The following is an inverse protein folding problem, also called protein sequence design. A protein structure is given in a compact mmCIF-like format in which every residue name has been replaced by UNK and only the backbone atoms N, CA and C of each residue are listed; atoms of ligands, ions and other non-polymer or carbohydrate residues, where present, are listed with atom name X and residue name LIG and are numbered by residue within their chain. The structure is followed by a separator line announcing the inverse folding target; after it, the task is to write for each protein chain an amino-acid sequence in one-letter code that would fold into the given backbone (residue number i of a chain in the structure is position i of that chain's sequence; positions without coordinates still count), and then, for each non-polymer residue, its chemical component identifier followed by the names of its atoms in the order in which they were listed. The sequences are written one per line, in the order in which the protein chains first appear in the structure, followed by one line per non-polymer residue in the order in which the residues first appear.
data_IF_303265223748
#
_entry.id   IF_303265223748
#
_cell.length_a   1.000
_cell.length_b   1.000
_cell.length_c   1.000
_cell.angle_alpha   90.00
_cell.angle_beta   90.00
_cell.angle_gamma   90.00
#
_symmetry.space_group_name_H-M   'P 1'
#
loop_
_entity.id
_entity.type
_entity.pdbx_description
1 polymer ?
#
# COMPACT_ATOMS: atom_id res chain seq x y z
N UNK A 1 -11.94 13.18 4.33
CA UNK A 1 -11.03 11.38 4.01
C UNK A 1 -9.58 11.93 3.44
N UNK A 2 -8.52 11.08 4.41
CA UNK A 2 -7.11 11.57 4.03
C UNK A 2 -6.94 10.50 3.11
N UNK A 3 -6.08 10.85 1.93
CA UNK A 3 -5.63 10.29 1.37
C UNK A 3 -4.54 9.01 1.58
N UNK A 4 -3.51 7.66 1.60
CA UNK A 4 -3.49 6.66 1.87
C UNK A 4 -1.75 6.68 0.96
N UNK A 5 -0.83 6.84 1.13
CA UNK A 5 0.00 6.79 0.83
C UNK A 5 1.06 5.54 0.91
N UNK A 6 1.45 5.10 -0.18
CA UNK A 6 1.84 3.55 -0.65
C UNK A 6 2.59 3.61 -1.33
N UNK A 7 3.73 2.17 -1.27
CA UNK A 7 4.48 2.02 -2.72
C UNK A 7 4.15 0.90 -3.63
N UNK A 8 4.25 1.31 -4.57
CA UNK A 8 3.78 -0.06 -5.78
C UNK A 8 4.62 -0.98 -5.97
N UNK A 9 4.14 -2.18 -5.06
CA UNK A 9 4.83 -3.18 -5.64
C UNK A 9 4.43 -3.93 -6.58
N UNK A 10 3.60 -3.75 -7.64
CA UNK A 10 3.30 -4.64 -8.67
C UNK A 10 2.24 -3.67 -9.72
N UNK A 11 2.95 -3.87 -10.84
CA UNK A 11 2.47 -3.28 -12.07
C UNK A 11 1.80 -4.30 -13.01
N UNK A 12 2.09 -5.79 -12.76
CA UNK A 12 1.24 -6.63 -13.77
C UNK A 12 0.53 -6.68 -14.03
N UNK A 13 -0.69 -5.98 -13.69
CA UNK A 13 -2.38 -6.15 -13.62
C UNK A 13 -2.16 -5.29 -14.73
N UNK A 14 -3.19 -5.49 -15.46
CA UNK A 14 -4.17 -4.47 -16.67
C UNK A 14 -5.09 -3.55 -15.88
N UNK A 15 -4.19 -2.24 -16.45
CA UNK A 15 -5.36 -0.82 -16.27
C UNK A 15 -5.30 -1.08 -14.33
N UNK A 16 -4.50 -1.82 -13.44
CA UNK A 16 -4.27 -1.62 -12.19
C UNK A 16 -3.35 -1.88 -11.69
N UNK A 17 -2.90 -1.41 -10.36
CA UNK A 17 -1.65 -1.30 -10.02
C UNK A 17 -1.68 -1.86 -8.54
N UNK A 18 -0.72 -2.76 -7.81
CA UNK A 18 -1.12 -2.97 -6.70
C UNK A 18 0.21 -2.31 -5.82
N UNK A 19 -0.61 -1.62 -4.61
CA UNK A 19 0.02 -0.55 -3.79
C UNK A 19 0.46 -1.28 -2.56
N UNK A 20 1.40 -1.60 -1.79
CA UNK A 20 1.92 -1.53 -0.33
C UNK A 20 1.86 -0.16 0.25
N UNK A 21 1.18 -0.53 1.33
CA UNK A 21 0.65 0.72 2.36
C UNK A 21 1.41 -0.19 3.50
N UNK A 22 1.95 0.97 3.94
CA UNK A 22 2.68 0.95 5.58
C UNK A 22 1.95 1.40 6.75
N UNK A 23 1.51 0.75 8.04
CA UNK A 23 0.88 1.47 8.92
C UNK A 23 1.21 1.58 10.27
N UNK A 24 1.70 2.35 11.25
CA UNK A 24 2.17 1.25 12.80
C UNK A 24 0.64 1.36 13.59
N UNK A 25 0.83 0.28 14.20
CA UNK A 25 -0.50 -0.15 14.85
C UNK A 25 0.15 -0.46 16.74
N UNK A 26 -0.27 0.13 17.32
CA UNK A 26 -0.04 -0.11 18.48
C UNK A 26 -0.63 -1.33 19.52
N UNK A 27 0.00 -2.33 19.75
CA UNK A 27 0.52 -3.50 20.09
C UNK A 27 -0.04 -3.49 21.36
N UNK A 28 -1.03 -3.24 21.96
CA UNK A 28 -1.71 -3.43 23.32
C UNK A 28 -1.48 -4.33 24.35
N UNK A 29 -0.76 -5.58 24.33
CA UNK A 29 -0.52 -6.68 24.90
C UNK A 29 0.82 -6.40 25.62
N UNK A 30 1.71 -5.75 24.28
CA UNK A 30 3.44 -5.60 24.60
C UNK A 30 3.77 -4.20 24.60
N UNK A 31 2.75 -3.22 24.66
CA UNK A 31 2.74 -1.40 24.38
C UNK A 31 3.95 -1.07 23.36
N UNK A 32 4.11 -1.92 22.45
CA UNK A 32 4.86 -1.60 20.78
C UNK A 32 4.54 -0.91 20.19
N UNK A 33 4.85 0.26 19.14
CA UNK A 33 4.38 -0.07 18.08
C UNK A 33 4.85 -0.78 16.89
N UNK A 34 3.97 -1.64 15.88
CA UNK A 34 4.57 -2.51 14.82
C UNK A 34 4.11 -2.35 13.43
N UNK A 35 4.94 -2.13 12.62
CA UNK A 35 4.14 -1.99 11.29
C UNK A 35 3.66 -3.38 10.97
N UNK A 36 2.77 -2.76 10.62
CA UNK A 36 1.67 -3.77 9.78
C UNK A 36 1.76 -3.03 8.10
N UNK A 37 1.79 -3.88 6.72
CA UNK A 37 1.73 -3.79 5.82
C UNK A 37 0.34 -3.77 5.02
N UNK A 38 -0.06 -3.45 4.24
CA UNK A 38 -1.21 -3.87 3.77
C UNK A 38 -1.76 -3.54 2.44
N UNK A 39 -1.86 -4.12 1.49
CA UNK A 39 -1.88 -4.33 -0.36
C UNK A 39 -3.11 -3.92 -0.68
N UNK A 40 -3.45 -2.91 -1.67
CA UNK A 40 -4.52 -2.38 -2.23
C UNK A 40 -4.68 -2.47 -3.87
N UNK A 41 -5.44 -2.65 -4.71
CA UNK A 41 -6.04 -2.06 -5.64
C UNK A 41 -6.03 -0.96 -6.11
N UNK A 42 -4.95 -0.13 -6.99
CA UNK A 42 -5.29 1.17 -7.57
C UNK A 42 -5.66 0.97 -8.68
N UNK A 43 -6.63 1.93 -9.45
CA UNK A 43 -6.90 1.76 -11.15
C UNK A 43 -5.96 2.65 -11.54
N UNK A 44 -5.59 2.18 -12.46
CA UNK A 44 -4.44 3.38 -13.73
C UNK A 44 -4.84 2.85 -14.81
N UNK A 45 -5.66 3.86 -15.36
CA UNK A 45 -6.13 3.57 -16.81
C UNK A 45 -4.81 3.31 -18.14
N UNK A 46 -3.81 4.54 -18.03
CA UNK A 46 -2.59 4.47 -18.62
C UNK A 46 -1.50 3.23 -18.01
N UNK A 47 -1.69 3.04 -17.32
CA UNK A 47 -0.66 1.68 -16.76
C UNK A 47 1.14 2.76 -16.39
N UNK A 48 0.65 4.11 -16.65
CA UNK A 48 1.93 4.77 -15.96
C UNK A 48 2.59 4.60 -14.43
N UNK A 49 2.44 3.64 -13.97
CA UNK A 49 2.63 3.47 -12.44
C UNK A 49 3.92 2.61 -12.69
N UNK A 50 4.83 2.67 -12.14
CA UNK A 50 6.04 1.94 -12.24
C UNK A 50 6.32 1.23 -10.84
N UNK A 51 7.06 0.24 -10.82
CA UNK A 51 7.75 -0.08 -9.51
C UNK A 51 8.57 0.64 -8.55
N UNK A 52 8.54 0.67 -7.54
CA UNK A 52 9.47 2.11 -6.72
C UNK A 52 8.31 2.92 -5.96
#
# INVERSE_FOLDING_TARGET
MKQVVGMVVSNKMQKSVVVAVDRLFHHKVFNRYVKRTSKFMAHDENNLCNIG
#
